data_IF_180402128584
#
_entry.id   IF_180402128584
#
_cell.length_a   1.000
_cell.length_b   1.000
_cell.length_c   1.000
_cell.angle_alpha   90.00
_cell.angle_beta   90.00
_cell.angle_gamma   90.00
#
_symmetry.space_group_name_H-M   'P 1'
#
loop_
_entity.id
_entity.type
_entity.pdbx_description
1 polymer ?
#
# COMPACT_ATOMS: atom_id res chain seq x y z
N UNK A 1 3.04 18.44 20.55
CA UNK A 1 2.54 18.40 19.66
C UNK A 1 3.03 19.83 18.53
N UNK A 2 3.84 19.64 17.48
CA UNK A 2 3.15 20.84 16.14
C UNK A 2 2.06 21.54 15.91
N UNK A 3 1.93 22.12 15.71
CA UNK A 3 0.57 22.88 15.15
C UNK A 3 0.59 22.45 13.57
N UNK A 4 -0.56 21.84 13.53
CA UNK A 4 -0.37 21.71 12.01
C UNK A 4 -0.90 22.71 10.73
N UNK A 5 -0.45 22.95 9.88
CA UNK A 5 -0.18 24.19 9.42
C UNK A 5 -0.90 24.35 7.98
N UNK A 6 -2.40 24.63 7.82
CA UNK A 6 -3.23 24.30 7.14
C UNK A 6 -2.94 25.48 5.76
N UNK A 7 -1.73 25.95 5.57
CA UNK A 7 -1.29 25.97 4.00
C UNK A 7 -0.46 25.47 3.24
N UNK A 8 -0.33 23.92 3.80
CA UNK A 8 0.37 22.99 3.27
C UNK A 8 -1.16 22.33 3.04
N UNK A 9 -0.71 21.53 1.72
CA UNK A 9 -1.85 20.39 1.17
C UNK A 9 -1.01 18.95 1.73
N UNK A 10 -1.95 18.20 2.41
CA UNK A 10 -1.58 16.94 2.90
C UNK A 10 -2.25 15.82 2.03
N UNK A 11 -1.87 15.03 1.55
CA UNK A 11 -2.21 13.57 1.10
C UNK A 11 -1.93 12.30 2.22
N UNK A 12 -2.74 11.42 2.07
CA UNK A 12 -2.66 10.23 2.69
C UNK A 12 -1.71 9.35 1.35
N UNK A 13 -0.76 8.71 1.76
CA UNK A 13 -0.18 7.73 1.10
C UNK A 13 0.01 6.26 1.98
N UNK A 14 -0.77 5.25 1.52
CA UNK A 14 -0.61 3.93 1.34
C UNK A 14 -0.24 3.15 0.94
N UNK A 15 0.10 1.64 1.49
CA UNK A 15 0.03 0.18 1.16
C UNK A 15 -0.59 -0.60 2.02
N UNK A 16 -0.41 -1.49 1.11
CA UNK A 16 -1.78 -2.87 2.34
C UNK A 16 -0.66 -4.06 1.21
N UNK A 17 -0.63 -5.15 2.52
CA UNK A 17 -0.15 -6.55 2.11
C UNK A 17 -1.59 -7.29 2.31
N UNK A 18 -1.71 -7.98 1.60
CA UNK A 18 -2.99 -9.30 1.26
C UNK A 18 -2.48 -10.58 1.62
N UNK A 19 -3.54 -11.35 2.03
CA UNK A 19 -3.73 -12.69 1.76
C UNK A 19 -4.82 -13.29 0.93
N UNK A 20 -4.68 -14.33 0.04
CA UNK A 20 -5.59 -14.63 -0.55
C UNK A 20 -6.98 -15.15 0.02
N UNK A 21 -7.85 -15.37 -0.74
CA UNK A 21 -9.02 -15.80 -0.46
C UNK A 21 -9.67 -16.93 -1.76
N UNK A 22 -8.86 -16.96 -2.94
CA UNK A 22 -9.75 -17.05 -4.09
C UNK A 22 -8.43 -17.30 -4.85
N UNK A 23 -8.02 -18.16 -6.04
CA UNK A 23 -7.42 -18.05 -7.17
C UNK A 23 -8.37 -18.78 -8.26
N UNK A 24 -8.47 -18.09 -9.65
CA UNK A 24 -9.03 -18.47 -10.89
C UNK A 24 -8.75 -19.92 -10.98
N UNK A 25 -9.32 -20.41 -12.15
CA UNK A 25 -9.17 -21.76 -12.58
C UNK A 25 -7.63 -22.13 -13.25
N UNK A 26 -7.21 -20.83 -13.84
CA UNK A 26 -5.74 -20.71 -14.07
C UNK A 26 -4.33 -20.21 -13.16
N UNK A 27 -5.06 -20.10 -12.34
CA UNK A 27 -4.29 -19.92 -10.55
C UNK A 27 -3.85 -18.68 -10.85
N UNK A 28 -4.18 -17.49 -11.30
CA UNK A 28 -4.51 -16.15 -11.10
C UNK A 28 -4.82 -16.03 -9.73
N UNK A 29 -4.41 -14.88 -9.16
CA UNK A 29 -4.79 -14.41 -7.59
C UNK A 29 -6.13 -13.44 -8.41
N UNK A 30 -7.17 -13.81 -7.75
CA UNK A 30 -8.62 -12.79 -7.53
C UNK A 30 -8.59 -11.30 -6.99
N UNK A 31 -8.08 -10.45 -7.54
CA UNK A 31 -7.80 -9.20 -6.90
C UNK A 31 -9.09 -8.43 -6.29
N UNK A 32 -10.13 -9.00 -6.22
CA UNK A 32 -11.31 -8.87 -5.26
C UNK A 32 -11.74 -9.66 -4.10
N UNK A 33 -11.16 -10.65 -4.42
CA UNK A 33 -10.94 -11.29 -2.99
C UNK A 33 -9.77 -11.48 -2.07
N UNK A 34 -9.17 -10.89 -2.24
CA UNK A 34 -7.57 -10.53 -0.79
C UNK A 34 -8.37 -9.51 0.15
N UNK A 35 -7.60 -10.08 0.67
CA UNK A 35 -8.03 -9.37 2.45
C UNK A 35 -6.95 -9.18 3.23
N UNK A 36 -6.72 -7.52 3.18
CA UNK A 36 -5.63 -7.03 4.08
C UNK A 36 -4.85 -7.38 5.42
N UNK A 37 -4.29 -7.88 5.91
CA UNK A 37 -3.52 -8.23 6.76
C UNK A 37 -2.58 -6.73 7.39
N UNK A 38 -1.84 -6.68 6.24
CA UNK A 38 -0.80 -5.38 6.76
C UNK A 38 -0.95 -3.95 6.58
N UNK A 39 -1.09 -2.78 6.88
CA UNK A 39 -1.34 -1.62 6.23
C UNK A 39 -0.82 -0.63 6.72
N UNK A 40 0.42 0.07 5.99
CA UNK A 40 1.08 1.48 6.52
C UNK A 40 0.06 2.64 5.91
N UNK A 41 0.46 3.61 6.19
CA UNK A 41 0.48 5.07 5.68
C UNK A 41 1.03 5.86 6.53
N UNK A 42 1.50 6.76 5.71
CA UNK A 42 2.19 7.97 6.25
C UNK A 42 1.05 9.40 5.75
N UNK A 43 1.23 10.76 6.01
CA UNK A 43 0.77 11.95 6.03
C UNK A 43 1.90 12.65 5.31
N UNK A 44 1.79 13.02 3.92
CA UNK A 44 2.85 14.08 3.24
C UNK A 44 2.82 15.31 2.68
N UNK A 45 3.13 15.99 2.70
CA UNK A 45 2.92 17.45 1.92
C UNK A 45 3.47 17.41 0.47
N UNK A 46 3.10 18.28 -0.12
CA UNK A 46 3.57 18.29 -1.42
C UNK A 46 4.91 18.42 -1.63
N UNK A 47 5.97 18.85 -0.62
CA UNK A 47 6.91 18.94 -0.79
C UNK A 47 7.64 18.01 -0.07
N UNK A 48 7.12 16.46 -0.34
CA UNK A 48 7.87 15.35 0.61
C UNK A 48 7.75 15.51 2.13
N UNK A 49 7.51 16.63 2.90
CA UNK A 49 7.44 16.53 4.36
C UNK A 49 6.31 15.16 5.33
N UNK A 50 7.44 14.00 5.94
CA UNK A 50 6.37 13.41 6.96
C UNK A 50 5.89 14.02 8.12
N UNK A 51 4.53 13.84 8.04
CA UNK A 51 4.17 14.45 9.19
C UNK A 51 3.58 13.39 10.41
N UNK A 52 3.10 12.71 9.49
CA UNK A 52 2.61 11.34 10.44
C UNK A 52 2.84 9.85 9.77
N UNK A 53 2.78 8.90 10.18
CA UNK A 53 3.12 7.48 10.27
C UNK A 53 2.30 6.25 10.60
N UNK A 54 1.64 5.61 10.32
CA UNK A 54 1.05 4.58 11.26
C UNK A 54 1.72 2.77 10.14
N UNK A 55 1.59 2.15 11.16
CA UNK A 55 1.98 0.79 10.81
C UNK A 55 0.76 0.13 11.79
N UNK A 56 -0.23 -1.01 11.03
CA UNK A 56 -0.97 -1.49 11.53
C UNK A 56 -0.55 -3.35 10.82
N UNK A 57 -0.97 -4.05 11.74
CA UNK A 57 -1.15 -5.62 11.48
C UNK A 57 -2.62 -5.88 11.56
N UNK A 58 -3.28 -6.37 11.03
CA UNK A 58 -5.01 -6.48 11.28
C UNK A 58 -5.48 -7.76 11.48
N UNK A 59 -5.69 -7.55 13.08
CA UNK A 59 -5.91 -8.76 14.12
C UNK A 59 -7.08 -10.07 13.23
N UNK A 60 -7.76 -9.38 12.73
CA UNK A 60 -9.01 -10.07 12.08
C UNK A 60 -8.99 -11.34 11.27
N UNK A 61 -7.14 -10.77 10.40
CA UNK A 61 -6.92 -11.67 9.12
C UNK A 61 -5.16 -12.40 9.94
N UNK A 62 -4.75 -11.38 10.64
CA UNK A 62 -3.17 -11.95 10.72
C UNK A 62 -3.27 -13.20 11.94
N UNK A 63 -4.71 -13.26 12.50
CA UNK A 63 -4.46 -13.94 13.88
C UNK A 63 -5.80 -14.97 13.80
N UNK A 64 -6.99 -14.51 13.76
CA UNK A 64 -8.60 -15.25 13.33
C UNK A 64 -8.08 -16.14 12.11
N UNK A 65 -7.49 -15.78 11.15
CA UNK A 65 -7.30 -16.41 9.82
C UNK A 65 -6.58 -16.78 9.41
N UNK A 66 -5.50 -17.60 10.65
CA UNK A 66 -4.42 -18.16 10.56
C UNK A 66 -3.90 -19.01 9.51
N UNK A 67 -4.84 -19.93 8.95
CA UNK A 67 -4.94 -20.82 8.03
C UNK A 67 -4.58 -19.99 6.49
N UNK A 68 -5.18 -19.09 6.34
CA UNK A 68 -5.35 -17.94 4.95
C UNK A 68 -3.88 -17.23 5.36
N UNK A 69 -3.51 -16.52 6.68
CA UNK A 69 -1.68 -16.08 6.65
C UNK A 69 -0.90 -17.10 6.17
N UNK A 70 -1.17 -18.36 7.03
CA UNK A 70 -0.06 -19.68 6.28
C UNK A 70 0.29 -19.76 4.90
N UNK A 71 -0.74 -19.38 3.95
CA UNK A 71 -1.05 -19.81 2.97
C UNK A 71 -0.83 -18.39 2.43
N UNK A 72 -0.78 -17.07 2.77
CA UNK A 72 -0.28 -16.05 1.91
C UNK A 72 1.29 -16.36 1.09
N UNK A 73 1.43 -14.97 0.29
CA UNK A 73 2.36 -14.87 -0.70
C UNK A 73 3.41 -14.70 0.37
N UNK A 74 3.22 -13.90 1.37
CA UNK A 74 4.72 -13.40 2.23
C UNK A 74 4.55 -13.79 3.59
N UNK A 75 3.82 -15.49 3.26
CA UNK A 75 3.44 -16.08 4.86
C UNK A 75 4.94 -16.15 5.68
N UNK A 76 6.13 -15.99 4.60
CA UNK A 76 7.74 -16.30 5.46
C UNK A 76 8.09 -15.38 6.34
N UNK A 77 7.60 -13.93 5.94
CA UNK A 77 7.22 -12.76 6.81
C UNK A 77 6.76 -12.55 8.60
N UNK A 78 5.69 -13.48 8.76
CA UNK A 78 5.36 -13.83 9.71
C UNK A 78 6.17 -14.00 11.06
N UNK A 79 7.14 -14.36 11.00
CA UNK A 79 8.16 -14.04 12.06
C UNK A 79 8.67 -12.58 12.25
N UNK A 80 8.78 -11.87 10.91
CA UNK A 80 9.29 -10.74 11.41
C UNK A 80 7.80 -9.42 11.87
N UNK A 81 6.59 -9.80 11.33
CA UNK A 81 5.42 -9.19 12.13
C UNK A 81 5.29 -9.79 13.43
N UNK A 82 5.62 -10.61 13.83
CA UNK A 82 5.26 -11.29 15.60
C UNK A 82 6.78 -10.29 16.17
N UNK A 83 7.89 -10.19 15.59
CA UNK A 83 9.02 -9.33 16.21
C UNK A 83 8.49 -7.98 16.59
N UNK A 84 8.19 -6.81 15.41
CA UNK A 84 8.08 -6.19 15.08
C UNK A 84 6.89 -5.67 16.23
N UNK A 85 5.54 -6.41 16.01
CA UNK A 85 4.60 -6.15 17.35
C UNK A 85 5.19 -6.15 18.61
N UNK A 86 5.75 -7.12 19.01
CA UNK A 86 6.61 -7.36 20.09
C UNK A 86 7.72 -6.45 20.47
N UNK A 87 8.24 -5.84 19.73
CA UNK A 87 9.26 -3.94 19.63
C UNK A 87 8.08 -2.89 19.84
N UNK A 88 7.33 -2.94 18.99
CA UNK A 88 6.00 -1.24 19.46
C UNK A 88 6.49 -1.05 17.91
N UNK A 89 7.42 -1.97 17.03
CA UNK A 89 6.71 -0.83 15.64
C UNK A 89 6.05 -1.05 15.04
N UNK A 90 4.88 -2.16 14.94
CA UNK A 90 3.64 -2.23 14.38
C UNK A 90 2.70 -2.02 15.57
N UNK A 91 1.19 -2.14 15.40
CA UNK A 91 0.32 -2.10 16.46
C UNK A 91 -0.47 -3.10 15.73
N UNK A 92 -1.13 -4.05 16.62
CA UNK A 92 -2.36 -4.81 16.25
C UNK A 92 -3.44 -4.27 16.87
N UNK A 93 -4.32 -4.60 15.28
CA UNK A 93 -5.66 -3.92 15.90
C UNK A 93 -6.61 -4.34 14.91
N UNK A 94 -7.92 -4.34 14.93
CA UNK A 94 -9.11 -4.79 14.28
C UNK A 94 -9.32 -4.15 12.56
N UNK A 95 -9.78 -4.20 11.64
CA UNK A 95 -10.39 -4.04 10.90
C UNK A 95 -11.07 -2.64 11.15
N UNK A 96 -11.89 -2.42 12.09
CA UNK A 96 -12.59 -0.98 12.22
C UNK A 96 -11.78 -0.03 12.91
N UNK A 97 -10.71 -0.62 13.62
CA UNK A 97 -9.72 0.28 14.46
C UNK A 97 -8.76 1.14 13.72
N UNK A 98 -8.24 0.21 12.80
CA UNK A 98 -7.15 1.00 11.88
C UNK A 98 -8.06 1.55 10.88
N UNK A 99 -9.49 0.86 10.34
CA UNK A 99 -10.15 2.42 9.31
C UNK A 99 -10.63 3.53 10.16
N UNK A 100 -10.65 3.66 11.77
CA UNK A 100 -11.04 4.63 12.15
C UNK A 100 -9.84 5.46 12.72
N UNK A 101 -8.76 4.87 12.84
CA UNK A 101 -7.52 5.53 12.99
C UNK A 101 -6.89 6.68 11.11
N UNK A 102 -7.40 5.82 10.34
CA UNK A 102 -6.69 6.57 9.34
C UNK A 102 -7.70 7.18 8.92
N UNK A 103 -9.24 7.49 9.30
CA UNK A 103 -10.25 8.31 8.85
C UNK A 103 -9.96 9.92 9.76
N UNK A 104 -9.33 9.40 11.51
CA UNK A 104 -9.03 10.26 11.81
C UNK A 104 -7.53 11.46 11.40
N UNK A 105 -6.67 10.60 10.97
CA UNK A 105 -5.43 11.51 10.36
C UNK A 105 -6.49 12.16 9.27
N UNK A 106 -6.87 11.32 8.40
CA UNK A 106 -7.43 12.50 7.12
C UNK A 106 -8.35 13.45 7.79
N UNK A 107 -9.12 13.43 8.88
CA UNK A 107 -9.64 14.66 9.02
C UNK A 107 -8.67 15.16 9.44
N UNK A 108 -7.81 14.97 10.77
CA UNK A 108 -6.92 16.03 11.37
C UNK A 108 -6.06 16.68 10.60
N UNK A 109 -5.64 16.34 9.53
CA UNK A 109 -4.92 16.83 8.10
C UNK A 109 -5.70 17.52 7.21
N UNK A 110 -6.95 17.22 7.15
CA UNK A 110 -7.74 17.65 6.34
C UNK A 110 -7.54 17.45 5.18
N UNK A 111 -7.29 15.59 4.91
CA UNK A 111 -7.47 15.16 3.67
C UNK A 111 -8.26 14.51 2.66
N UNK A 112 -8.42 14.68 1.73
CA UNK A 112 -9.21 14.18 0.84
C UNK A 112 -8.73 13.23 -0.41
N UNK A 113 -7.32 13.50 -0.49
CA UNK A 113 -6.51 12.69 -1.47
C UNK A 113 -5.71 11.77 -0.78
N UNK A 114 -5.71 10.44 -1.45
CA UNK A 114 -5.49 9.00 -0.82
C UNK A 114 -4.55 9.29 -2.28
N UNK A 115 -3.12 8.76 -2.24
CA UNK A 115 -2.15 7.94 -3.04
C UNK A 115 -1.38 6.21 -2.86
N UNK A 116 -1.80 6.10 -3.87
CA UNK A 116 -0.56 4.63 -3.67
C UNK A 116 -0.58 3.80 -5.19
N UNK A 117 0.68 2.97 -5.10
CA UNK A 117 1.21 2.41 -6.14
C UNK A 117 0.31 1.63 -6.60
N UNK A 118 0.07 1.62 -8.00
CA UNK A 118 -1.19 0.39 -8.14
C UNK A 118 -2.54 0.33 -7.55
N UNK A 119 -3.00 1.77 -6.96
CA UNK A 119 -4.16 2.17 -6.08
C UNK A 119 -5.47 1.34 -6.09
N UNK A 120 -5.51 0.14 -7.05
CA UNK A 120 -6.86 -0.35 -7.61
C UNK A 120 -6.71 -1.79 -6.48
N UNK A 121 -5.52 -2.08 -6.37
CA UNK A 121 -4.83 -3.12 -5.18
C UNK A 121 -5.54 -2.66 -4.34
N UNK A 122 -5.24 -1.57 -3.62
CA UNK A 122 -5.22 -1.78 -2.64
C UNK A 122 -6.35 -1.57 -2.10
N UNK A 123 -7.57 0.09 -2.78
CA UNK A 123 -8.83 -0.39 -2.83
C UNK A 123 -9.54 -1.19 -2.47
N UNK A 124 -9.41 -1.98 -3.45
CA UNK A 124 -9.58 -3.44 -3.31
C UNK A 124 -9.59 -4.12 -2.30
N UNK A 125 -8.31 -4.19 -1.44
CA UNK A 125 -8.03 -5.27 -0.36
C UNK A 125 -8.82 -4.79 0.44
N UNK A 126 -8.54 -3.42 0.65
CA UNK A 126 -9.71 -1.82 1.87
C UNK A 126 -11.04 -2.63 2.01
N UNK A 127 -11.43 -2.67 0.54
CA UNK A 127 -12.79 -2.59 0.18
C UNK A 127 -13.85 -4.14 0.62
N UNK A 128 -12.82 -5.00 0.47
CA UNK A 128 -12.88 -6.15 0.19
C UNK A 128 -12.85 -6.70 2.05
N UNK A 129 -11.57 -6.45 2.69
CA UNK A 129 -11.67 -6.85 4.13
C UNK A 129 -13.12 -6.09 5.16
N UNK A 130 -13.43 -4.53 4.83
CA UNK A 130 -14.23 -3.74 5.02
C UNK A 130 -15.80 -4.70 5.07
N UNK A 131 -16.12 -5.13 3.70
CA UNK A 131 -17.30 -5.77 2.92
C UNK A 131 -17.18 -7.23 4.17
N UNK A 132 -16.04 -8.31 4.58
CA UNK A 132 -15.74 -9.30 4.65
C UNK A 132 -16.19 -9.31 6.66
N UNK A 133 -15.21 -8.06 7.37
CA UNK A 133 -15.33 -8.48 8.27
C UNK A 133 -17.09 -7.57 8.66
N UNK A 134 -17.61 -6.33 8.08
CA UNK A 134 -19.15 -6.09 8.52
C UNK A 134 -19.95 -7.23 7.59
N UNK A 135 -19.87 -8.36 7.01
CA UNK A 135 -21.22 -9.11 6.03
C UNK A 135 -21.99 -8.01 5.14
N UNK A 136 -21.75 -7.09 4.40
CA UNK A 136 -22.22 -5.92 4.34
C UNK A 136 -21.72 -5.33 2.41
N UNK A 137 -22.45 -5.95 1.20
CA UNK A 137 -21.29 -5.53 -0.23
C UNK A 137 -21.77 -3.90 -0.30
N UNK A 138 -22.17 -3.42 0.35
CA UNK A 138 -22.37 -1.64 0.40
C UNK A 138 -21.72 -0.73 1.10
N UNK A 139 -20.48 -1.77 1.92
CA UNK A 139 -19.72 -0.49 2.76
C UNK A 139 -18.22 -0.78 2.00
N UNK A 140 -17.87 0.25 2.12
CA UNK A 140 -16.77 0.92 1.77
C UNK A 140 -15.67 1.92 2.43
N UNK A 141 -14.47 1.50 2.39
CA UNK A 141 -13.29 1.53 3.07
C UNK A 141 -13.43 3.24 3.46
N UNK A 142 -13.32 4.12 2.50
CA UNK A 142 -12.82 5.27 2.22
C UNK A 142 -14.86 5.95 2.38
N UNK A 143 -14.45 7.22 2.52
CA UNK A 143 -15.67 8.06 2.72
C UNK A 143 -16.49 8.73 0.82
N UNK A 144 -17.58 8.80 0.72
CA UNK A 144 -17.81 9.38 -0.93
C UNK A 144 -16.93 10.93 -0.85
N UNK A 145 -16.30 11.01 -2.05
CA UNK A 145 -15.97 12.02 -2.65
C UNK A 145 -14.42 12.01 -2.50
N UNK A 146 -13.47 10.79 -1.65
CA UNK A 146 -11.91 10.41 -1.73
C UNK A 146 -11.39 10.73 -2.70
N UNK A 147 -10.84 11.18 -3.37
CA UNK A 147 -9.82 11.22 -4.80
C UNK A 147 -9.01 9.94 -4.72
N UNK A 148 -8.46 9.29 -5.44
CA UNK A 148 -7.70 8.32 -5.43
C UNK A 148 -6.53 8.64 -6.40
N UNK A 149 -5.48 8.78 -6.07
CA UNK A 149 -4.56 8.79 -7.36
C UNK A 149 -3.15 7.73 -7.08
N UNK A 150 -2.87 7.47 -8.28
CA UNK A 150 -1.73 6.18 -8.60
C UNK A 150 -1.37 6.39 -9.31
N UNK A 151 0.62 6.17 -9.09
CA UNK A 151 1.38 6.96 -8.96
C UNK A 151 2.37 5.74 -10.12
N UNK A 152 1.58 4.24 -10.11
CA UNK A 152 1.98 3.81 -11.43
C UNK A 152 1.40 4.21 -12.47
N UNK A 153 0.08 5.20 -13.01
CA UNK A 153 -0.06 5.42 -13.95
C UNK A 153 0.06 6.62 -14.15
N UNK A 154 0.80 7.96 -13.29
CA UNK A 154 1.31 8.72 -13.02
C UNK A 154 2.98 8.23 -13.85
N UNK A 155 3.38 7.18 -13.79
CA UNK A 155 5.04 7.01 -14.01
C UNK A 155 4.68 6.55 -15.51
N UNK A 156 4.10 6.02 -15.70
CA UNK A 156 3.39 5.93 -16.99
C UNK A 156 3.39 6.83 -17.98
N UNK A 157 2.58 7.99 -17.57
CA UNK A 157 2.18 9.35 -18.27
C UNK A 157 3.56 9.80 -18.19
N UNK A 158 4.15 10.02 -17.42
CA UNK A 158 5.72 11.07 -17.24
C UNK A 158 6.89 9.74 -17.64
N UNK A 159 7.30 8.92 -16.89
CA UNK A 159 8.76 8.24 -16.56
C UNK A 159 8.91 7.44 -18.09
N UNK A 160 7.70 6.49 -18.13
CA UNK A 160 8.38 5.83 -19.32
C UNK A 160 8.15 6.94 -20.66
N UNK A 161 7.67 8.06 -20.87
CA UNK A 161 8.02 8.72 -22.03
C UNK A 161 9.81 9.54 -21.67
N UNK A 162 10.08 9.16 -21.07
CA UNK A 162 11.81 9.58 -20.87
C UNK A 162 12.41 8.60 -21.65
N UNK A 163 13.43 9.18 -22.83
CA UNK A 163 14.29 7.89 -23.16
C UNK A 163 15.36 7.65 -22.42
N UNK A 164 15.61 8.18 -21.20
CA UNK A 164 16.87 7.99 -20.07
C UNK A 164 16.20 6.48 -19.35
N UNK A 165 14.80 6.32 -19.05
CA UNK A 165 13.82 5.53 -17.88
C UNK A 165 14.05 4.20 -19.05
N UNK A 166 13.45 4.69 -20.72
CA UNK A 166 14.08 3.28 -21.32
C UNK A 166 15.41 2.92 -21.72
N UNK A 167 16.46 3.23 -21.24
CA UNK A 167 17.68 2.99 -21.69
C UNK A 167 17.91 2.21 -20.37
N UNK A 168 17.49 2.84 -19.03
CA UNK A 168 17.97 2.49 -17.70
C UNK A 168 17.25 0.86 -17.77
N UNK A 169 16.16 0.60 -18.25
CA UNK A 169 15.04 -0.60 -18.22
C UNK A 169 15.89 -1.33 -19.27
N UNK A 170 16.60 -0.95 -20.32
CA UNK A 170 16.75 -1.99 -21.93
C UNK A 170 18.14 -2.72 -20.95
N UNK A 171 19.25 -1.65 -19.94
CA UNK A 171 20.64 -2.10 -19.81
C UNK A 171 20.57 -2.72 -18.60
N UNK A 172 19.42 -2.93 -17.68
CA UNK A 172 18.96 -3.76 -16.50
C UNK A 172 18.41 -4.47 -16.34
N UNK A 173 17.83 -5.22 -18.08
CA UNK A 173 16.97 -6.49 -18.06
C UNK A 173 15.28 -6.01 -17.69
N UNK A 174 14.91 -4.98 -17.37
CA UNK A 174 13.96 -4.61 -16.53
C UNK A 174 12.48 -4.58 -17.48
N UNK A 175 12.23 -5.09 -18.72
CA UNK A 175 11.71 -5.07 -20.01
C UNK A 175 11.17 -6.36 -19.08
N UNK A 176 9.14 -6.61 -19.29
CA UNK A 176 8.90 -7.38 -18.84
C UNK A 176 8.35 -7.84 -20.74
N UNK A 177 8.22 -9.98 -20.39
CA UNK A 177 8.02 -10.53 -21.21
C UNK A 177 7.58 -10.27 -22.66
N UNK A 178 6.62 -9.18 -23.12
CA UNK A 178 6.44 -8.45 -23.72
C UNK A 178 7.20 -7.25 -24.37
N UNK A 179 8.24 -7.19 -23.95
CA UNK A 179 8.58 -5.68 -24.13
C UNK A 179 8.85 -4.39 -23.71
N UNK A 180 7.62 -4.66 -22.57
CA UNK A 180 7.23 -2.76 -21.94
C UNK A 180 8.34 -2.85 -20.61
N UNK A 181 8.33 -1.74 -20.62
CA UNK A 181 8.93 -1.28 -19.22
C UNK A 181 8.45 -1.29 -18.17
N UNK A 182 9.12 -1.70 -17.65
CA UNK A 182 8.91 -1.97 -15.80
C UNK A 182 8.11 -0.78 -15.54
N UNK A 183 7.31 -1.26 -14.15
CA UNK A 183 6.03 0.00 -13.58
C UNK A 183 5.74 -0.47 -12.01
N UNK A 184 7.17 -1.31 -11.61
CA UNK A 184 7.05 -1.81 -10.30
C UNK A 184 7.57 -0.36 -9.00
N UNK A 185 6.96 -0.24 -8.37
CA UNK A 185 7.60 0.77 -7.37
C UNK A 185 9.32 1.11 -7.22
N UNK A 186 9.69 -0.39 -6.84
CA UNK A 186 10.91 -0.67 -6.84
C UNK A 186 12.48 0.09 -8.19
N UNK A 187 11.80 -0.57 -9.24
CA UNK A 187 12.65 -0.39 -10.69
C UNK A 187 12.28 1.35 -10.76
N UNK A 188 11.20 2.08 -10.47
CA UNK A 188 10.96 3.04 -10.67
C UNK A 188 11.71 4.41 -9.72
N UNK A 189 11.62 4.06 -8.24
CA UNK A 189 12.62 4.22 -6.99
C UNK A 189 13.93 4.34 -7.68
N UNK A 190 14.85 3.03 -7.88
CA UNK A 190 15.72 2.90 -8.40
C UNK A 190 16.26 3.53 -9.50
N UNK A 191 15.15 4.04 -10.16
CA UNK A 191 16.04 5.47 -11.62
C UNK A 191 15.83 6.47 -10.93
N UNK A 192 15.05 6.87 -10.07
CA UNK A 192 14.41 8.26 -9.79
C UNK A 192 15.93 8.54 -8.58
N UNK A 193 16.30 7.71 -7.68
CA UNK A 193 16.89 8.03 -7.08
C UNK A 193 18.42 7.59 -7.26
N UNK A 194 18.77 6.67 -8.24
CA UNK A 194 20.17 6.45 -8.92
C UNK A 194 20.80 4.84 -7.57
N UNK A 195 19.63 4.62 -7.19
CA UNK A 195 20.40 3.59 -6.28
C UNK A 195 19.87 1.88 -6.64
N UNK A 196 20.87 1.30 -7.22
CA UNK A 196 20.44 0.07 -8.22
C UNK A 196 20.15 -1.32 -7.05
N UNK A 197 21.04 -1.00 -5.67
CA UNK A 197 20.70 -1.66 -4.79
C UNK A 197 19.34 -1.92 -3.81
N UNK A 198 18.80 -0.87 -4.01
CA UNK A 198 17.66 -0.45 -3.28
C UNK A 198 16.93 -2.06 -3.17
N UNK A 199 16.02 -2.79 -2.69
CA UNK A 199 15.12 -3.61 -2.83
C UNK A 199 14.19 -3.57 -2.15
N UNK A 200 12.83 -3.51 -2.17
CA UNK A 200 11.35 -3.14 -1.75
C UNK A 200 10.86 -4.02 -0.71
N UNK A 201 10.89 -3.32 0.53
CA UNK A 201 10.55 -4.40 1.76
C UNK A 201 9.54 -5.25 1.53
N UNK A 202 7.98 -5.13 0.78
CA UNK A 202 6.96 -5.67 0.73
C UNK A 202 6.78 -6.05 2.06
N UNK A 203 6.26 -4.69 2.32
CA UNK A 203 6.00 -4.47 3.89
C UNK A 203 4.76 -3.19 4.06
N UNK A 204 3.94 -2.59 4.55
CA UNK A 204 3.21 -2.06 4.29
C UNK A 204 3.38 -0.10 4.60
N UNK A 205 3.99 -0.39 5.93
CA UNK A 205 4.70 1.23 6.05
C UNK A 205 6.09 1.74 5.29
N UNK A 206 7.31 0.37 5.36
CA UNK A 206 8.16 0.59 4.38
C UNK A 206 7.97 0.82 2.48
N UNK A 207 6.99 0.41 2.54
CA UNK A 207 6.79 0.57 0.81
C UNK A 207 5.93 1.39 0.21
N UNK A 208 5.66 2.32 1.21
CA UNK A 208 5.07 3.98 1.64
C UNK A 208 6.23 4.80 1.53
N UNK A 209 7.59 4.57 2.68
CA UNK A 209 8.68 5.34 2.16
C UNK A 209 9.49 5.47 0.99
N UNK A 210 8.89 4.92 -0.47
CA UNK A 210 9.01 4.73 -1.20
C UNK A 210 8.90 5.44 -2.49
#
# INVERSE_FOLDING_TARGET
>A
MSKIDFRHHYVLVLDTETANTTFDEDGRMDSKSVLMYDCGWSVVDTHGGIYKEQSFVNRDIFVNERELMESAYYAKKIPQYVADLRSGKRKMASTYEIRQAMLADMAEYHISEVVAHNARFDLNALNAIQRWTTKSKFRYWFPYGTEVWDTMKMARDVIHKMPTYRRFCEENGLLTKNGRLSTTAENLYRFIVKDMDFTESHTGLEDVQI
#
